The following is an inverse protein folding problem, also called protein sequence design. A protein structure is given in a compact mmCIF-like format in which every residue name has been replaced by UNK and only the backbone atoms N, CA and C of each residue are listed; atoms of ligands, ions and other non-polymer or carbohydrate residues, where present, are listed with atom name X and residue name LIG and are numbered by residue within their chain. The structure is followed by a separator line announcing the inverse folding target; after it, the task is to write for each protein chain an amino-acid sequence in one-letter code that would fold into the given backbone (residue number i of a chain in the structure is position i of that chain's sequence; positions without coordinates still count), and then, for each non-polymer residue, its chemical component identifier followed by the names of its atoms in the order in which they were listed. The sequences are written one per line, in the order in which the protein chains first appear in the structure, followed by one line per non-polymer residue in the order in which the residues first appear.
data_IF_573348466600
#
_entry.id   IF_573348466600
#
_cell.length_a   1.000
_cell.length_b   1.000
_cell.length_c   1.000
_cell.angle_alpha   90.00
_cell.angle_beta   90.00
_cell.angle_gamma   90.00
#
_symmetry.space_group_name_H-M   'P 1'
#
loop_
_entity.id
_entity.type
_entity.pdbx_description
1 polymer ?
#
# COMPACT_ATOMS: atom_id res chain seq x y z
N UNK A 1 2.85 4.28 18.13
CA UNK A 1 2.61 3.68 16.59
C UNK A 1 1.32 3.44 16.49
N UNK A 2 1.02 3.49 15.46
CA UNK A 2 -0.55 3.04 14.36
C UNK A 2 -0.65 1.79 13.85
N UNK A 3 -1.17 0.91 14.14
CA UNK A 3 -1.15 -0.51 13.68
C UNK A 3 -2.57 -0.25 12.92
N UNK A 4 -2.62 -1.00 11.26
CA UNK A 4 -3.68 -1.08 10.80
C UNK A 4 -3.94 -2.18 10.08
N UNK A 5 -4.95 -3.03 10.55
CA UNK A 5 -5.38 -4.12 10.05
C UNK A 5 -5.84 -4.86 8.67
N UNK A 6 -5.66 -5.74 7.88
CA UNK A 6 -5.98 -6.05 7.00
C UNK A 6 -7.64 -5.86 6.87
N UNK A 7 -8.45 -5.89 7.56
CA UNK A 7 -9.93 -6.02 8.03
C UNK A 7 -10.10 -4.50 7.26
N UNK A 8 -9.02 -3.34 8.39
CA UNK A 8 -9.45 -2.19 8.11
C UNK A 8 -8.96 -1.39 6.88
N UNK A 9 -8.32 -2.19 6.63
CA UNK A 9 -7.78 -2.06 4.60
C UNK A 9 -8.52 -2.10 4.02
N UNK A 10 -9.42 -3.40 3.93
CA UNK A 10 -10.25 -4.10 2.95
C UNK A 10 -11.47 -3.13 2.66
N UNK A 11 -11.64 -2.65 4.28
CA UNK A 11 -13.10 -2.00 4.17
C UNK A 11 -12.68 -0.33 3.53
N UNK A 12 -11.31 0.11 3.14
CA UNK A 12 -11.26 1.66 2.63
C UNK A 12 -10.34 1.28 1.23
N UNK A 13 -9.76 0.12 1.20
CA UNK A 13 -9.10 0.06 -0.18
C UNK A 13 -10.42 -0.48 -1.49
N UNK A 14 -10.50 0.88 -2.19
CA UNK A 14 -11.63 0.86 -3.48
C UNK A 14 -10.83 1.59 -4.41
N UNK A 15 -9.85 1.02 -4.19
CA UNK A 15 -8.62 0.78 -5.22
C UNK A 15 -7.61 1.79 -5.56
N UNK A 16 -7.35 2.58 -4.42
CA UNK A 16 -6.88 3.90 -3.99
C UNK A 16 -5.35 3.00 -4.25
N UNK A 17 -4.43 3.59 -3.83
CA UNK A 17 -2.75 3.49 -4.12
C UNK A 17 -2.56 3.90 -2.51
N UNK A 18 -1.65 2.78 -1.95
CA UNK A 18 -1.74 3.21 -0.28
C UNK A 18 -0.91 4.52 0.32
N UNK A 19 -0.91 5.04 0.06
CA UNK A 19 -0.79 6.82 0.18
C UNK A 19 -2.25 6.65 0.81
N UNK A 20 -2.84 6.70 -0.26
CA UNK A 20 -4.30 7.69 -0.18
C UNK A 20 -5.10 7.02 1.05
N UNK A 21 -5.00 5.74 1.44
CA UNK A 21 -5.14 4.67 2.42
C UNK A 21 -4.90 5.08 4.07
N UNK A 22 -3.33 5.76 3.81
CA UNK A 22 -2.88 6.63 4.98
C UNK A 22 -3.66 7.40 5.57
N UNK A 23 -4.30 8.31 4.73
CA UNK A 23 -4.97 9.47 5.00
C UNK A 23 -5.78 9.46 6.04
N UNK A 24 -6.38 8.47 6.28
CA UNK A 24 -7.07 8.28 7.74
C UNK A 24 -5.89 7.88 9.10
N UNK A 25 -4.94 8.06 8.67
CA UNK A 25 -4.03 8.27 9.69
C UNK A 25 -3.34 9.30 10.15
N UNK A 26 -4.01 9.69 11.80
CA UNK A 26 -3.56 11.45 12.19
C UNK A 26 -1.77 12.03 11.85
N UNK A 27 -2.24 12.91 11.47
CA UNK A 27 -0.96 13.85 10.75
C UNK A 27 -0.13 13.05 9.68
N UNK A 28 -1.06 12.52 8.85
CA UNK A 28 -0.34 12.22 7.72
C UNK A 28 -1.27 13.24 6.17
N UNK A 29 -0.58 13.39 5.71
CA UNK A 29 -1.28 14.14 4.36
C UNK A 29 -0.66 13.79 3.23
N UNK A 30 -1.91 13.51 2.39
CA UNK A 30 -1.31 12.33 1.16
C UNK A 30 -1.90 13.71 -0.31
N UNK A 31 -0.82 12.90 -1.42
CA UNK A 31 -0.62 14.25 -2.86
C UNK A 31 -1.32 12.73 -3.86
N UNK A 32 -2.01 13.30 -4.15
CA UNK A 32 -1.75 12.67 -5.92
C UNK A 32 -2.27 13.89 -7.19
N UNK A 33 -1.21 13.50 -8.24
CA UNK A 33 -1.15 14.24 -9.27
C UNK A 33 -2.47 14.16 -9.66
N UNK A 34 -3.17 12.73 -10.20
CA UNK A 34 -4.43 12.66 -11.30
C UNK A 34 -5.34 13.00 -10.39
N UNK A 35 -5.71 13.03 -9.33
CA UNK A 35 -6.34 13.91 -7.97
C UNK A 35 -7.31 12.74 -7.08
N UNK A 36 -7.44 11.39 -8.14
CA UNK A 36 -8.07 9.94 -7.58
C UNK A 36 -7.52 9.22 -6.91
N UNK A 37 -6.37 9.40 -6.63
CA UNK A 37 -5.65 8.52 -5.45
C UNK A 37 -4.80 7.53 -6.04
N UNK A 38 -4.60 7.40 -7.50
CA UNK A 38 -3.83 6.22 -8.53
C UNK A 38 -3.01 6.72 -9.08
N UNK A 39 -1.67 6.24 -9.32
CA UNK A 39 -0.95 6.98 -9.73
C UNK A 39 0.09 7.30 -9.18
N UNK A 40 0.71 8.51 -9.87
CA UNK A 40 1.43 9.49 -9.06
C UNK A 40 0.93 10.15 -7.68
N UNK A 41 1.02 9.71 -6.42
CA UNK A 41 0.82 9.10 -5.65
C UNK A 41 1.64 9.53 -4.47
N UNK A 42 1.61 10.49 -3.45
CA UNK A 42 2.32 10.38 -2.41
C UNK A 42 1.72 10.96 -0.91
N UNK A 43 2.61 10.70 0.35
CA UNK A 43 2.45 11.38 1.32
C UNK A 43 3.29 12.13 2.42
N UNK A 44 2.50 12.64 2.89
CA UNK A 44 4.03 13.10 4.34
C UNK A 44 3.73 13.07 5.66
N UNK A 45 4.59 12.61 6.88
CA UNK A 45 3.97 12.66 8.24
C UNK A 45 4.19 13.32 9.24
N UNK A 46 3.72 13.93 9.75
CA UNK A 46 4.16 15.31 10.28
C UNK A 46 4.78 16.65 9.76
N UNK A 47 3.88 16.77 8.29
CA UNK A 47 5.07 17.54 7.14
C UNK A 47 6.62 17.27 6.96
N UNK A 48 6.68 15.86 7.23
CA UNK A 48 8.22 15.59 7.05
C UNK A 48 8.09 14.85 5.41
N UNK A 49 8.86 15.65 4.96
CA UNK A 49 9.09 15.09 3.75
C UNK A 49 9.17 13.49 3.03
N UNK A 50 8.71 12.59 2.08
CA UNK A 50 9.24 11.44 2.10
C UNK A 50 10.24 10.92 1.73
N UNK A 51 11.32 11.52 1.34
CA UNK A 51 12.12 11.48 1.94
C UNK A 51 13.04 10.87 2.77
N UNK A 52 12.16 11.47 3.98
CA UNK A 52 11.96 11.38 5.70
C UNK A 52 11.90 10.38 6.35
N UNK A 53 11.13 9.21 5.56
CA UNK A 53 10.05 8.49 6.19
C UNK A 53 10.90 6.93 5.45
N UNK A 54 11.04 6.15 6.23
CA UNK A 54 11.63 4.62 5.86
C UNK A 54 10.30 3.97 6.02
N UNK A 55 10.19 3.14 4.61
CA UNK A 55 9.31 2.50 4.55
C UNK A 55 9.90 0.85 4.11
N UNK A 56 9.61 -0.11 4.43
CA UNK A 56 10.00 -1.29 4.99
C UNK A 56 8.84 -2.38 4.00
N UNK A 57 9.31 -3.50 3.55
CA UNK A 57 8.06 -4.46 3.31
C UNK A 57 9.11 -5.72 3.79
N UNK A 58 8.42 -6.19 4.94
CA UNK A 58 8.53 -7.39 5.49
C UNK A 58 9.87 -7.16 6.21
N UNK A 59 10.28 -6.47 6.46
CA UNK A 59 11.69 -5.87 7.34
C UNK A 59 12.92 -5.40 6.23
N UNK A 60 13.21 -5.16 4.68
CA UNK A 60 13.57 -4.97 3.91
C UNK A 60 13.39 -3.77 3.26
N UNK A 61 14.09 -2.90 3.41
CA UNK A 61 14.00 -1.35 3.24
C UNK A 61 13.56 -1.35 1.25
N UNK A 62 12.46 -0.34 1.13
CA UNK A 62 11.42 -0.26 0.19
C UNK A 62 12.36 1.46 -0.30
N UNK A 63 12.69 2.17 -0.01
CA UNK A 63 13.23 3.30 -0.18
C UNK A 63 13.68 3.18 -1.57
N UNK A 64 13.91 4.13 -2.38
CA UNK A 64 15.32 4.16 -3.36
C UNK A 64 16.77 4.65 -2.88
N UNK A 65 17.92 3.70 -3.26
CA UNK A 65 18.69 4.87 -2.84
C UNK A 65 19.56 5.90 -2.90
N UNK A 66 19.01 6.32 -4.34
CA UNK A 66 19.06 7.72 -5.23
C UNK A 66 18.33 8.60 -4.65
N UNK A 67 16.91 8.65 -5.16
CA UNK A 67 16.02 10.04 -4.38
C UNK A 67 15.62 9.42 -3.00
N UNK A 68 15.63 8.49 -2.18
CA UNK A 68 15.56 8.07 -0.55
C UNK A 68 14.10 7.97 -0.44
N UNK A 69 13.02 8.15 -1.76
CA UNK A 69 12.09 8.10 -1.63
C UNK A 69 11.48 6.73 -2.40
N UNK A 70 9.61 6.77 -2.17
CA UNK A 70 9.34 5.36 -3.09
C UNK A 70 8.31 5.65 -3.71
N UNK A 71 8.33 4.96 -5.01
CA UNK A 71 7.68 5.11 -6.11
C UNK A 71 6.31 4.58 -6.43
N UNK A 72 5.56 4.74 -5.43
CA UNK A 72 3.93 4.01 -5.15
C UNK A 72 3.45 3.91 -6.47
N UNK A 73 3.48 4.36 -7.90
CA UNK A 73 3.17 4.32 -8.90
C UNK A 73 3.77 2.84 -9.39
N UNK A 74 4.61 2.23 -9.16
CA UNK A 74 4.89 0.82 -9.53
C UNK A 74 4.66 0.07 -8.49
N UNK A 75 3.73 0.29 -7.81
CA UNK A 75 3.02 -1.08 -6.74
C UNK A 75 1.37 -1.07 -7.22
N UNK A 76 1.01 -0.50 -8.07
CA UNK A 76 -1.17 -0.30 -8.15
C UNK A 76 -1.20 -1.42 -7.57
N UNK A 77 -2.19 -1.01 -6.64
CA UNK A 77 -2.90 -2.41 -5.62
C UNK A 77 -2.31 -3.21 -4.77
N UNK A 78 -1.04 -2.33 -4.52
CA UNK A 78 -0.40 -3.35 -3.34
C UNK A 78 -0.54 -3.49 -2.32
N UNK A 79 -1.93 -2.62 -1.72
CA UNK A 79 -2.88 -2.70 -0.33
C UNK A 79 -3.44 -3.99 -0.47
N UNK A 80 -3.61 -4.41 -1.57
CA UNK A 80 -4.46 -6.29 -1.21
C UNK A 80 -3.46 -7.17 -1.30
N UNK A 81 -2.54 -6.93 -0.71
CA UNK A 81 -1.39 -7.99 -0.40
C UNK A 81 -0.98 -7.45 0.64
N UNK A 82 -1.31 -6.76 1.84
CA UNK A 82 -0.80 -6.41 2.81
C UNK A 82 -1.74 -7.04 3.92
N UNK A 83 -1.31 -7.45 5.11
CA UNK A 83 -1.49 -7.88 6.16
C UNK A 83 -1.85 -7.33 7.33
N UNK A 84 -0.83 -5.99 7.64
CA UNK A 84 -0.44 -4.83 8.31
C UNK A 84 0.31 -4.11 8.16
N UNK A 85 0.06 -3.12 8.45
CA UNK A 85 0.88 -1.58 8.23
C UNK A 85 1.22 -1.44 9.92
N UNK A 86 2.25 -0.80 10.03
CA UNK A 86 2.54 -0.38 11.27
C UNK A 86 3.08 0.74 10.96
N UNK A 87 2.96 2.22 11.72
CA UNK A 87 3.37 3.22 11.46
C UNK A 87 3.59 3.77 13.05
N UNK A 88 5.14 3.94 12.93
CA UNK A 88 5.85 4.74 13.71
C UNK A 88 6.13 6.26 13.79
N UNK A 89 5.09 6.99 14.24
CA UNK A 89 5.44 8.70 13.81
C UNK A 89 6.54 9.41 14.69
N UNK A 90 7.88 9.80 14.03
CA UNK A 90 8.54 10.71 14.26
C UNK A 90 9.98 9.75 14.72
N UNK A 91 11.18 10.47 15.39
CA UNK A 91 12.34 8.86 15.35
C UNK A 91 12.19 7.77 16.63
N UNK A 92 11.87 6.71 15.50
CA UNK A 92 11.60 5.32 16.11
C UNK A 92 13.05 4.69 16.65
N UNK A 93 13.17 3.43 17.01
CA UNK A 93 14.16 2.63 17.56
C UNK A 93 15.30 2.90 15.99
N UNK A 94 16.75 2.66 16.32
CA UNK A 94 17.73 3.06 15.61
C UNK A 94 17.55 1.89 14.30
N UNK A 95 16.45 0.79 14.07
CA UNK A 95 16.85 -0.64 13.11
C UNK A 95 16.61 0.19 12.00
N UNK A 96 16.42 1.36 11.44
CA UNK A 96 15.83 2.02 10.40
C UNK A 96 16.49 2.71 9.84
N UNK A 97 17.57 3.06 9.99
CA UNK A 97 18.55 4.18 10.02
C UNK A 97 18.40 5.77 10.32
N UNK A 98 19.57 6.17 9.90
CA UNK A 98 19.03 8.28 9.45
C UNK A 98 17.88 8.64 8.80
N UNK A 99 17.61 7.74 7.58
CA UNK A 99 16.41 8.48 6.70
C UNK A 99 15.15 8.17 7.47
N UNK A 100 14.86 7.60 8.57
CA UNK A 100 13.98 7.36 9.58
C UNK A 100 13.42 8.23 10.46
N UNK A 101 13.58 9.89 10.25
CA UNK A 101 13.56 10.74 11.35
C UNK A 101 12.06 11.17 11.01
N UNK A 102 11.36 10.94 9.98
CA UNK A 102 9.97 11.76 9.80
C UNK A 102 9.12 10.58 10.72
N UNK A 103 8.98 9.27 9.81
CA UNK A 103 8.50 8.32 10.09
C UNK A 103 9.35 6.85 9.61
N UNK A 104 8.70 5.57 10.26
CA UNK A 104 8.52 4.63 9.67
C UNK A 104 7.57 3.84 9.67
N UNK A 105 7.44 2.94 8.56
CA UNK A 105 6.48 2.28 8.03
C UNK A 105 6.93 0.88 8.01
N UNK A 106 6.18 -0.05 8.10
CA UNK A 106 6.55 -1.35 8.05
C UNK A 106 5.32 -1.89 7.59
N UNK A 107 5.22 -2.35 6.05
CA UNK A 107 4.20 -3.61 5.57
C UNK A 107 4.67 -4.74 5.53
N UNK A 108 3.40 -5.48 6.20
CA UNK A 108 3.73 -6.68 5.83
C UNK A 108 2.71 -7.58 5.21
N UNK A 109 3.28 -8.47 5.03
CA UNK A 109 2.17 -9.33 3.63
C UNK A 109 2.73 -10.95 3.94
N UNK A 110 3.15 -10.82 4.80
CA UNK A 110 3.64 -12.66 5.05
C UNK A 110 2.64 -13.28 5.94
N UNK A 111 1.56 -14.08 5.43
CA UNK A 111 0.76 -14.66 5.72
C UNK A 111 0.88 -16.19 5.19
N UNK A 112 0.75 -17.43 6.36
CA UNK A 112 1.20 -18.49 5.97
C UNK A 112 -0.49 -19.54 6.27
N UNK A 113 -1.63 -19.10 4.94
CA UNK A 113 -2.81 -19.72 5.45
C UNK A 113 -2.58 -21.10 5.94
N UNK A 114 -3.44 -22.15 6.47
CA UNK A 114 -3.58 -23.35 6.77
C UNK A 114 -4.42 -24.01 5.34
N UNK A 115 -5.24 -22.75 4.67
CA UNK A 115 -6.60 -23.48 3.77
C UNK A 115 -6.04 -23.41 2.39
N UNK A 116 -6.58 -23.82 1.42
CA UNK A 116 -6.74 -22.82 0.03
C UNK A 116 -7.63 -21.85 0.45
N UNK A 117 -7.75 -20.84 -0.69
CA UNK A 117 -9.10 -20.06 -0.95
C UNK A 117 -8.81 -19.57 -1.81
N UNK A 118 -9.74 -18.94 -2.76
CA UNK A 118 -10.37 -18.24 -3.58
C UNK A 118 -11.10 -17.17 -2.86
N UNK A 119 -10.92 -15.44 -3.48
CA UNK A 119 -11.71 -14.69 -3.43
C UNK A 119 -11.50 -13.36 -4.91
N UNK A 120 -12.98 -12.83 -4.76
CA UNK A 120 -12.72 -11.39 -5.79
C UNK A 120 -12.95 -10.49 -5.41
N UNK A 121 -12.64 -9.58 -5.83
CA UNK A 121 -12.98 -8.62 -5.13
C UNK A 121 -13.36 -7.37 -6.59
N UNK A 122 -14.48 -6.75 -6.65
CA UNK A 122 -14.78 -5.73 -7.29
C UNK A 122 -15.61 -4.37 -7.19
N UNK A 123 -14.36 -2.98 -7.57
CA UNK A 123 -14.88 -2.08 -7.23
C UNK A 123 -15.54 -1.03 -7.95
N UNK A 124 -16.43 -0.20 -7.74
CA UNK A 124 -16.57 0.68 -9.09
C UNK A 124 -16.79 2.02 -7.68
N UNK A 125 -16.60 3.30 -8.75
CA UNK A 125 -16.06 4.40 -7.98
C UNK A 125 -16.61 5.45 -8.72
N UNK A 126 -16.00 6.92 -8.42
CA UNK A 126 -16.44 8.19 -9.10
C UNK A 126 -15.15 8.17 -10.61
N UNK A 127 -15.10 9.01 -11.20
CA UNK A 127 -14.40 9.48 -12.28
C UNK A 127 -14.02 7.88 -13.14
N UNK A 128 -14.90 6.98 -13.24
CA UNK A 128 -15.17 5.87 -14.40
C UNK A 128 -14.10 5.06 -13.72
N UNK A 129 -13.58 4.76 -12.45
CA UNK A 129 -12.57 4.17 -11.44
C UNK A 129 -13.16 2.79 -11.52
N UNK A 130 -13.10 1.45 -11.94
CA UNK A 130 -13.00 -0.03 -12.12
C UNK A 130 -11.63 -0.79 -11.28
N UNK A 131 -11.88 -0.93 -10.17
CA UNK A 131 -10.98 -2.22 -10.02
C UNK A 131 -11.32 -4.24 -9.51
N UNK A 132 -10.93 -4.45 -10.31
CA UNK A 132 -10.99 -6.02 -10.38
C UNK A 132 -10.05 -6.85 -9.96
N UNK A 133 -10.22 -7.31 -8.74
CA UNK A 133 -8.84 -8.64 -7.82
C UNK A 133 -9.75 -9.80 -7.76
N UNK A 134 -8.48 -10.58 -8.13
CA UNK A 134 -9.16 -12.38 -8.04
C UNK A 134 -7.18 -12.72 -7.14
N UNK A 135 -8.03 -13.02 -6.24
CA UNK A 135 -6.93 -13.89 -5.35
C UNK A 135 -6.86 -15.43 -4.80
N UNK A 136 -5.67 -15.96 -4.81
CA UNK A 136 -5.51 -17.22 -4.64
C UNK A 136 -4.73 -17.98 -4.02
N UNK A 137 -5.32 -19.27 -3.14
CA UNK A 137 -3.85 -19.63 -2.33
C UNK A 137 -4.43 -21.05 -2.12
N UNK A 138 -3.10 -21.89 -2.38
CA UNK A 138 -3.21 -23.21 -2.69
C UNK A 138 -3.17 -23.77 -0.30
N UNK A 139 -2.83 -22.96 0.60
CA UNK A 139 -3.12 -23.27 2.11
C UNK A 139 -1.86 -24.26 2.02
N UNK A 140 -1.49 -24.66 3.17
CA UNK A 140 0.06 -25.13 3.65
C UNK A 140 -0.43 -26.34 2.56
N UNK A 141 0.86 -26.63 1.80
CA UNK A 141 0.89 -28.41 1.46
C UNK A 141 2.56 -29.04 1.98
N UNK A 142 1.86 -30.41 2.43
CA UNK A 142 2.59 -31.41 2.90
C UNK A 142 3.36 -29.90 4.12
N UNK A 143 2.60 -29.04 5.06
CA UNK A 143 3.14 -28.55 6.15
C UNK A 143 4.38 -27.34 6.15
N UNK A 144 4.76 -27.57 4.39
CA UNK A 144 6.37 -27.05 4.27
C UNK A 144 6.06 -25.18 3.37
N UNK A 145 4.91 -25.37 2.60
CA UNK A 145 4.81 -24.60 1.48
C UNK A 145 3.36 -24.60 1.24
N UNK A 146 3.49 -22.76 0.90
CA UNK A 146 2.02 -22.35 0.40
C UNK A 146 2.08 -21.77 -0.65
N UNK A 147 1.53 -21.92 -2.10
CA UNK A 147 1.44 -21.04 -3.18
C UNK A 147 0.21 -19.61 -2.76
N UNK A 148 0.46 -18.14 -3.24
CA UNK A 148 -0.60 -17.67 -3.18
C UNK A 148 -0.40 -16.60 -4.03
N UNK A 149 -1.52 -16.14 -5.26
CA UNK A 149 -1.36 -15.35 -6.25
C UNK A 149 -2.49 -14.09 -6.47
N UNK A 150 -1.87 -13.21 -6.87
CA UNK A 150 -3.30 -12.14 -7.31
C UNK A 150 -2.85 -11.50 -8.38
N UNK A 151 -4.40 -11.23 -8.87
CA UNK A 151 -4.33 -10.53 -10.32
C UNK A 151 -5.40 -9.45 -10.10
N UNK A 152 -4.58 -8.14 -10.64
CA UNK A 152 -5.70 -6.76 -10.17
C UNK A 152 -5.71 -6.22 -11.39
N UNK A 153 -6.31 -5.34 -11.46
CA UNK A 153 -6.79 -4.53 -12.59
C UNK A 153 -7.39 -3.19 -12.50
N UNK A 154 -6.83 -1.92 -12.27
CA UNK A 154 -7.30 -0.60 -12.40
C UNK A 154 -7.55 0.06 -13.57
N UNK A 155 -9.01 0.94 -13.67
CA UNK A 155 -8.77 1.82 -14.20
C UNK A 155 -9.82 3.14 -13.90
N UNK A 156 -8.96 4.07 -14.58
CA UNK A 156 -9.37 5.68 -13.55
C UNK A 156 -9.57 6.66 -15.09
N UNK A 157 -10.51 7.29 -15.05
CA UNK A 157 -10.58 8.31 -16.10
C UNK A 157 -10.13 9.73 -15.03
N UNK A 158 -9.52 9.41 -13.84
CA UNK A 158 -9.02 10.82 -13.29
C UNK A 158 -10.02 11.83 -12.89
N UNK A 159 -9.27 12.50 -11.97
CA UNK A 159 -10.27 13.51 -11.36
C UNK A 159 -10.25 14.89 -12.53
N UNK A 160 -8.37 14.51 -12.52
CA UNK A 160 -7.83 15.82 -13.95
C UNK A 160 -8.35 15.57 -14.95
N UNK A 161 -8.33 16.97 -15.88
CA UNK A 161 -8.40 15.99 -17.32
C UNK A 161 -7.20 15.51 -17.78
N UNK A 162 -7.03 14.35 -18.55
CA UNK A 162 -6.00 13.78 -19.63
C UNK A 162 -5.39 13.27 -18.21
N UNK A 163 -5.81 12.91 -17.52
CA UNK A 163 -5.38 11.67 -16.20
C UNK A 163 -5.62 10.81 -15.73
N UNK A 164 -6.05 9.57 -17.37
CA UNK A 164 -6.68 8.65 -17.21
C UNK A 164 -5.42 7.26 -16.82
N UNK A 165 -5.71 6.37 -16.43
CA UNK A 165 -4.58 5.06 -15.49
C UNK A 165 -5.54 3.88 -16.04
N UNK A 166 -4.67 3.31 -16.58
CA UNK A 166 -4.93 1.81 -16.61
C UNK A 166 -3.86 0.54 -16.16
N UNK A 167 -3.88 0.28 -15.10
CA UNK A 167 -2.90 -0.68 -14.02
C UNK A 167 -3.20 -1.98 -13.64
#
# INVERSE_FOLDING_TARGET
FTNISKEELEEQNLGQDLPYLLSFTPSVVTTSDAGAGVGYTGFRVRGSDPTRVNVTINGIPLNDSESHGVFWVNMPDFSSSIENIQIQRGVGTSTNGSGAFGASINLVTDRLRSKAYASTSNTVGSYGTIKNNIEFGTGLINNRFTVDARLSRIESDGYIDRSTSDL
#
